data_IF_775336824336
#
_entry.id   IF_775336824336
#
_cell.length_a   1.000
_cell.length_b   1.000
_cell.length_c   1.000
_cell.angle_alpha   90.00
_cell.angle_beta   90.00
_cell.angle_gamma   90.00
#
_symmetry.space_group_name_H-M   'P 1'
#
loop_
_entity.id
_entity.type
_entity.pdbx_description
1 polymer ?
#
# COMPACT_ATOMS: atom_id res chain seq x y z
N UNK A 1 -29.09 -9.03 -80.20
CA UNK A 1 -28.31 -10.28 -81.17
C UNK A 1 -26.80 -9.74 -80.36
N UNK A 2 -26.60 -11.04 -79.54
CA UNK A 2 -25.55 -11.77 -79.08
C UNK A 2 -24.21 -11.59 -78.83
N UNK A 3 -23.79 -12.28 -77.64
CA UNK A 3 -22.37 -13.04 -77.58
C UNK A 3 -21.38 -12.05 -77.77
N UNK A 4 -20.34 -11.98 -76.58
CA UNK A 4 -19.70 -13.04 -75.86
C UNK A 4 -18.36 -13.54 -75.78
N UNK A 5 -17.57 -13.05 -75.05
CA UNK A 5 -15.86 -13.91 -74.83
C UNK A 5 -15.13 -13.02 -75.94
N UNK A 6 -13.85 -13.54 -75.63
CA UNK A 6 -13.04 -13.81 -74.89
C UNK A 6 -11.75 -13.40 -74.41
N UNK A 7 -10.50 -14.15 -72.98
CA UNK A 7 -9.68 -13.32 -72.42
C UNK A 7 -8.24 -13.76 -73.52
N UNK A 8 -7.57 -13.37 -73.53
CA UNK A 8 -5.94 -13.82 -73.22
C UNK A 8 -4.66 -12.36 -72.84
N UNK A 9 -4.10 -12.43 -71.74
CA UNK A 9 -2.92 -11.67 -71.11
C UNK A 9 -1.85 -12.77 -71.37
N UNK A 10 -0.40 -11.98 -72.39
CA UNK A 10 0.30 -12.30 -71.66
C UNK A 10 1.65 -11.14 -71.33
N UNK A 11 2.17 -10.89 -70.15
CA UNK A 11 2.92 -10.13 -69.57
C UNK A 11 4.51 -9.14 -70.03
N UNK A 12 5.18 -8.23 -70.03
CA UNK A 12 6.69 -7.70 -69.88
C UNK A 12 6.74 -6.54 -70.87
N UNK A 13 7.70 -5.62 -70.88
CA UNK A 13 8.04 -4.92 -69.19
C UNK A 13 8.01 -3.87 -69.92
N UNK A 14 8.05 -3.01 -68.75
CA UNK A 14 8.16 -1.31 -67.91
C UNK A 14 8.85 -1.18 -66.75
N UNK A 15 9.53 -1.12 -66.64
CA UNK A 15 10.45 -0.80 -65.40
C UNK A 15 11.10 0.83 -65.77
N UNK A 16 10.53 1.63 -64.98
CA UNK A 16 10.78 2.48 -63.99
C UNK A 16 9.88 4.04 -63.64
N UNK A 17 8.83 4.11 -63.05
CA UNK A 17 8.22 5.24 -62.28
C UNK A 17 8.97 5.56 -60.95
N UNK A 18 9.82 6.45 -60.75
CA UNK A 18 10.06 7.28 -59.07
C UNK A 18 8.78 7.70 -58.62
N UNK A 19 8.83 8.14 -57.41
CA UNK A 19 8.05 9.19 -56.87
C UNK A 19 7.54 8.49 -55.53
N UNK A 20 7.65 8.36 -54.34
CA UNK A 20 7.81 9.72 -53.82
C UNK A 20 8.41 8.95 -51.99
N UNK A 21 9.04 9.93 -51.67
CA UNK A 21 9.64 9.81 -49.85
C UNK A 21 8.41 9.70 -49.26
N UNK A 22 8.38 8.08 -48.40
CA UNK A 22 7.47 8.35 -47.23
C UNK A 22 7.32 9.44 -46.42
N UNK A 23 6.10 9.91 -46.42
CA UNK A 23 6.07 11.17 -45.68
C UNK A 23 5.36 9.96 -44.22
N UNK A 24 6.51 10.12 -43.42
CA UNK A 24 6.44 9.88 -41.65
C UNK A 24 5.22 10.53 -41.37
N UNK A 25 4.24 10.17 -41.18
CA UNK A 25 3.38 11.43 -40.39
C UNK A 25 3.53 10.36 -38.80
N UNK A 26 4.43 11.44 -38.14
CA UNK A 26 4.25 11.37 -36.75
C UNK A 26 2.61 12.00 -36.10
N UNK A 27 2.32 10.36 -35.56
CA UNK A 27 1.39 11.06 -34.76
C UNK A 27 2.19 11.42 -33.64
N UNK A 28 1.19 12.54 -33.06
CA UNK A 28 1.33 13.18 -31.48
C UNK A 28 1.45 11.83 -30.57
N UNK A 29 2.60 11.27 -29.98
CA UNK A 29 2.49 11.17 -28.93
C UNK A 29 1.95 11.60 -27.94
N UNK A 30 0.78 12.14 -27.52
CA UNK A 30 0.08 12.71 -26.52
C UNK A 30 0.37 12.02 -25.50
N UNK A 31 1.54 12.62 -24.80
CA UNK A 31 2.17 11.74 -23.31
C UNK A 31 0.78 12.59 -22.90
N UNK A 32 0.02 11.71 -22.10
CA UNK A 32 -1.26 11.99 -21.27
C UNK A 32 -0.60 12.03 -20.03
N UNK A 33 -0.05 12.90 -19.45
CA UNK A 33 0.68 13.38 -18.03
C UNK A 33 -0.19 12.44 -17.21
N UNK A 34 -0.34 11.73 -16.04
CA UNK A 34 -1.37 11.46 -15.31
C UNK A 34 -2.57 12.30 -14.56
N UNK A 35 -3.17 12.39 -14.49
CA UNK A 35 -3.65 13.36 -14.03
C UNK A 35 -3.27 13.43 -12.26
N UNK A 36 -2.29 14.11 -12.08
CA UNK A 36 -1.69 13.97 -10.37
C UNK A 36 -2.03 14.93 -9.43
N UNK A 37 -2.50 16.31 -10.12
CA UNK A 37 -3.29 17.62 -9.47
C UNK A 37 -4.37 17.51 -8.82
N UNK A 38 -5.31 17.22 -9.94
CA UNK A 38 -6.61 17.20 -9.54
C UNK A 38 -7.26 16.38 -8.21
N UNK A 39 -6.66 15.13 -8.15
CA UNK A 39 -7.36 14.44 -6.74
C UNK A 39 -7.02 15.69 -5.26
N UNK A 40 -5.53 16.09 -4.95
CA UNK A 40 -5.72 16.33 -3.90
C UNK A 40 -6.12 17.45 -3.40
N UNK A 41 -6.39 17.98 -4.20
CA UNK A 41 -7.40 19.56 -4.18
C UNK A 41 -9.02 19.34 -3.44
N UNK A 42 -9.30 18.16 -4.21
CA UNK A 42 -10.93 17.70 -4.19
C UNK A 42 -10.64 17.06 -2.36
N UNK A 43 -9.77 15.96 -2.21
CA UNK A 43 -9.45 15.31 -1.13
C UNK A 43 -9.43 16.22 0.28
N UNK A 44 -8.62 17.14 -0.10
CA UNK A 44 -8.68 18.38 1.10
C UNK A 44 -9.89 18.86 1.19
N UNK A 45 -10.60 19.44 0.59
CA UNK A 45 -11.82 19.81 0.67
C UNK A 45 -13.11 18.92 1.30
N UNK A 46 -13.33 17.75 1.18
CA UNK A 46 -14.07 16.66 1.54
C UNK A 46 -13.93 15.87 2.88
N UNK A 47 -12.25 15.65 2.91
CA UNK A 47 -11.77 14.72 4.23
C UNK A 47 -10.90 15.12 4.52
N UNK A 48 -10.37 16.50 4.73
CA UNK A 48 -9.36 16.91 5.06
C UNK A 48 -8.08 16.57 5.13
N UNK A 49 -6.95 16.66 5.12
CA UNK A 49 -5.71 16.29 4.91
C UNK A 49 -5.00 14.93 5.33
N UNK A 50 -6.66 13.80 5.25
CA UNK A 50 -6.44 12.28 6.00
C UNK A 50 -7.40 11.73 4.89
N UNK A 51 -7.21 10.45 3.80
CA UNK A 51 -8.30 9.89 4.04
C UNK A 51 -7.58 8.12 3.91
N UNK A 52 -8.54 7.18 4.31
CA UNK A 52 -8.89 5.97 4.65
C UNK A 52 -9.07 5.18 3.66
N UNK A 53 -8.39 4.40 3.32
CA UNK A 53 -8.77 3.21 1.84
C UNK A 53 -10.08 2.77 2.61
N UNK A 54 -10.89 1.95 1.63
CA UNK A 54 -12.22 1.43 1.85
C UNK A 54 -11.70 0.14 3.09
N UNK A 55 -12.60 0.40 3.90
CA UNK A 55 -12.36 -0.95 4.74
C UNK A 55 -12.69 -2.26 4.23
N UNK A 56 -12.24 -3.14 4.46
CA UNK A 56 -11.67 -4.68 3.67
C UNK A 56 -11.72 -5.82 4.68
N UNK A 57 -11.74 -6.80 4.08
CA UNK A 57 -10.91 -8.20 4.74
C UNK A 57 -9.40 -8.35 4.39
N UNK A 58 -8.75 -7.81 5.45
CA UNK A 58 -7.06 -7.48 5.40
C UNK A 58 -6.86 -8.58 6.02
N UNK A 59 -5.69 -9.61 5.31
CA UNK A 59 -5.01 -10.25 6.69
C UNK A 59 -4.33 -10.24 7.45
N UNK A 60 -4.33 -11.25 8.96
CA UNK A 60 -4.01 -10.79 10.33
C UNK A 60 -2.91 -11.41 10.11
N UNK A 61 -1.85 -11.65 10.35
CA UNK A 61 -0.20 -12.27 10.70
C UNK A 61 -0.37 -12.22 12.05
N UNK A 62 0.09 -13.59 12.75
CA UNK A 62 0.97 -14.15 14.03
C UNK A 62 2.14 -13.99 14.35
N UNK A 63 2.22 -13.17 15.34
CA UNK A 63 3.85 -13.12 15.39
C UNK A 63 3.86 -13.22 17.15
N UNK A 64 5.43 -13.62 17.74
CA UNK A 64 5.69 -13.72 19.02
C UNK A 64 5.56 -12.48 19.97
N UNK A 65 5.27 -13.03 21.28
CA UNK A 65 5.06 -12.19 22.32
C UNK A 65 6.05 -11.32 22.47
N UNK A 66 7.39 -11.73 22.10
CA UNK A 66 8.52 -11.45 22.43
C UNK A 66 8.97 -9.89 21.12
N UNK A 67 8.47 -10.06 20.29
CA UNK A 67 8.49 -9.58 19.00
C UNK A 67 7.32 -8.31 18.50
N UNK A 68 6.28 -8.31 19.74
CA UNK A 68 5.13 -7.21 19.31
C UNK A 68 5.54 -6.13 19.24
N UNK A 69 6.57 -5.48 19.82
CA UNK A 69 6.58 -4.00 20.15
C UNK A 69 7.80 -3.69 19.04
N UNK A 70 8.14 -5.18 18.42
CA UNK A 70 9.44 -4.81 17.68
C UNK A 70 9.33 -3.99 16.39
N UNK A 71 9.79 -2.84 16.02
CA UNK A 71 9.72 -1.62 14.66
C UNK A 71 10.72 -2.31 13.41
N UNK A 72 11.54 -3.39 13.42
CA UNK A 72 12.28 -4.06 12.73
C UNK A 72 11.18 -4.45 11.65
N UNK A 73 11.99 -3.96 10.35
CA UNK A 73 11.35 -4.50 9.01
C UNK A 73 11.29 -6.40 9.19
N UNK A 74 9.63 -6.94 8.52
CA UNK A 74 10.05 -8.23 8.63
C UNK A 74 9.97 -8.83 9.45
N UNK A 75 9.50 -8.54 10.50
CA UNK A 75 9.32 -9.59 12.10
C UNK A 75 8.57 -10.50 11.83
N UNK A 76 9.87 -12.00 11.79
CA UNK A 76 8.92 -13.72 11.85
C UNK A 76 7.69 -13.68 12.40
N UNK A 77 7.03 -13.93 11.26
CA UNK A 77 5.84 -14.70 11.65
C UNK A 77 5.24 -16.04 12.03
N UNK A 78 4.81 -16.82 13.17
CA UNK A 78 4.40 -17.99 13.39
C UNK A 78 3.59 -18.01 12.28
N UNK A 79 2.80 -17.37 12.06
CA UNK A 79 1.60 -17.91 10.85
C UNK A 79 1.44 -16.47 10.80
N UNK A 80 1.80 -16.47 9.13
CA UNK A 80 1.08 -15.55 8.30
C UNK A 80 -0.36 -16.11 7.64
N UNK A 81 -1.40 -14.87 7.27
CA UNK A 81 -2.79 -15.09 7.27
C UNK A 81 -3.24 -16.02 8.21
N UNK A 82 -2.85 -15.70 9.44
CA UNK A 82 -3.57 -15.94 10.80
C UNK A 82 -4.94 -15.71 11.04
N UNK A 83 -5.40 -14.93 10.52
CA UNK A 83 -6.81 -14.20 10.62
C UNK A 83 -7.14 -13.32 9.79
N UNK A 84 -8.14 -12.77 9.68
CA UNK A 84 -8.79 -11.26 9.30
C UNK A 84 -8.87 -10.41 9.74
N UNK A 85 -8.82 -9.24 9.44
CA UNK A 85 -9.19 -7.70 10.19
C UNK A 85 -10.04 -7.74 9.22
N UNK A 86 -11.07 -6.47 9.78
CA UNK A 86 -12.31 -5.21 8.95
C UNK A 86 -11.97 -3.85 9.06
N UNK A 87 -10.50 -4.12 8.39
CA UNK A 87 -9.67 -2.73 8.20
C UNK A 87 -9.32 -1.45 7.05
N UNK A 88 -8.84 -0.41 7.11
CA UNK A 88 -8.83 0.25 5.54
C UNK A 88 -7.29 -0.95 5.37
N UNK A 89 -7.00 -0.84 3.85
CA UNK A 89 -5.51 -0.95 3.75
C UNK A 89 -4.67 -0.06 3.35
N UNK A 90 -4.76 1.15 3.30
CA UNK A 90 -4.24 1.94 3.72
C UNK A 90 -4.23 3.34 4.20
N UNK A 91 -3.55 4.52 4.58
CA UNK A 91 -3.74 5.64 4.65
C UNK A 91 -3.18 6.79 3.73
N UNK A 92 -3.90 7.49 3.28
CA UNK A 92 -3.24 8.79 2.16
C UNK A 92 -3.38 9.77 3.19
N UNK A 93 -1.81 10.77 3.07
CA UNK A 93 -2.13 11.93 3.90
C UNK A 93 -1.75 12.69 2.75
N UNK A 94 -2.59 13.81 2.58
CA UNK A 94 -2.27 15.24 1.78
C UNK A 94 -2.10 16.48 2.51
N UNK A 95 -1.12 17.54 1.41
CA UNK A 95 -0.91 18.41 1.92
C UNK A 95 -2.16 19.76 1.44
N UNK A 96 -2.70 20.13 2.45
CA UNK A 96 -3.84 21.41 1.92
C UNK A 96 -3.49 22.69 2.06
N UNK A 97 -2.22 23.12 1.83
CA UNK A 97 -1.88 24.16 2.39
C UNK A 97 -1.40 24.77 0.90
N UNK A 98 -0.85 25.99 0.52
CA UNK A 98 0.04 26.25 -0.64
C UNK A 98 1.70 26.05 -0.70
N UNK A 99 1.75 25.98 0.66
CA UNK A 99 3.23 25.33 0.60
C UNK A 99 3.81 24.32 1.51
N UNK A 100 5.06 23.69 0.62
CA UNK A 100 5.72 22.13 1.11
C UNK A 100 5.38 22.05 2.60
N UNK A 101 4.81 21.04 3.60
CA UNK A 101 5.18 20.74 4.80
C UNK A 101 5.54 19.47 5.21
N UNK A 102 6.21 19.66 6.57
CA UNK A 102 6.55 18.46 6.98
C UNK A 102 5.33 17.96 8.05
N UNK A 103 5.41 16.40 7.46
CA UNK A 103 4.13 15.80 8.13
C UNK A 103 4.68 14.67 9.29
N UNK A 104 4.06 14.17 9.88
CA UNK A 104 4.13 12.98 10.45
C UNK A 104 2.78 12.26 11.15
N UNK A 105 3.11 11.23 11.63
CA UNK A 105 1.51 10.53 12.05
C UNK A 105 1.97 9.83 13.08
N UNK A 106 1.08 9.06 14.21
CA UNK A 106 0.85 7.99 15.20
C UNK A 106 -0.66 7.56 14.56
N UNK A 107 -0.32 5.75 14.65
CA UNK A 107 -1.79 4.91 15.01
C UNK A 107 -1.55 4.65 16.58
N UNK A 108 -2.86 4.58 17.59
CA UNK A 108 -3.28 3.79 18.29
C UNK A 108 -4.40 3.56 18.25
N UNK A 109 -4.31 2.01 19.22
CA UNK A 109 -5.36 0.98 19.21
C UNK A 109 -6.09 0.45 20.13
N UNK A 110 -7.12 0.08 20.10
CA UNK A 110 -7.74 -0.22 21.67
C UNK A 110 -7.47 -1.83 22.06
N UNK A 111 -7.04 -2.57 21.14
CA UNK A 111 -7.08 -3.69 21.44
C UNK A 111 -5.46 -4.58 21.49
N UNK A 112 -5.34 -4.95 22.96
CA UNK A 112 -3.87 -5.38 23.45
C UNK A 112 -3.54 -6.55 22.53
N UNK A 113 -1.96 -6.32 22.21
CA UNK A 113 -1.35 -7.22 21.50
C UNK A 113 -1.88 -7.22 20.08
N UNK A 114 -2.80 -6.18 19.76
CA UNK A 114 -2.70 -5.68 18.05
C UNK A 114 -1.61 -4.82 17.47
N UNK A 115 -1.36 -4.86 16.58
CA UNK A 115 -0.15 -3.97 15.67
C UNK A 115 -0.55 -3.93 14.28
N UNK A 116 -0.34 -2.84 14.02
CA UNK A 116 -0.54 -1.88 12.87
C UNK A 116 0.99 -1.70 12.27
N UNK A 117 1.08 -1.96 10.99
CA UNK A 117 2.48 -1.52 10.30
C UNK A 117 1.88 -1.28 9.16
N UNK A 118 2.91 -0.09 9.22
CA UNK A 118 2.88 1.03 7.63
C UNK A 118 3.84 0.25 7.04
N UNK A 119 4.06 0.47 5.91
CA UNK A 119 4.91 -0.11 4.61
C UNK A 119 5.56 -1.07 5.40
N UNK A 120 4.95 -2.07 6.55
CA UNK A 120 6.03 -3.47 6.96
C UNK A 120 6.34 -3.04 8.09
N UNK A 121 6.55 -1.77 8.72
CA UNK A 121 6.71 -1.25 10.15
C UNK A 121 6.08 -1.04 11.27
N UNK A 122 6.13 -1.48 11.86
CA UNK A 122 4.89 -1.30 13.27
C UNK A 122 6.37 -0.62 14.23
N UNK A 123 5.39 0.68 15.11
CA UNK A 123 6.12 1.46 15.37
C UNK A 123 5.86 1.35 17.19
N UNK A 124 7.13 1.40 17.68
CA UNK A 124 6.96 0.98 19.17
C UNK A 124 6.27 2.34 19.87
N UNK A 125 5.19 1.74 20.54
CA UNK A 125 4.28 3.38 20.68
C UNK A 125 4.66 3.48 22.30
N UNK A 126 5.76 2.69 23.08
CA UNK A 126 6.70 3.32 23.82
C UNK A 126 8.06 3.47 23.72
N UNK A 127 8.19 3.84 22.62
CA UNK A 127 9.29 3.94 22.22
C UNK A 127 10.31 5.28 22.28
N UNK A 128 11.48 6.06 22.17
CA UNK A 128 11.80 8.03 22.24
C UNK A 128 10.62 8.30 21.65
N UNK A 129 9.93 7.75 20.76
CA UNK A 129 9.56 9.00 19.49
C UNK A 129 8.07 8.89 19.58
N UNK A 130 7.21 8.31 20.60
CA UNK A 130 6.02 8.13 21.52
C UNK A 130 5.23 7.99 20.00
N UNK A 131 5.42 7.16 19.82
CA UNK A 131 4.71 6.27 18.69
C UNK A 131 4.47 6.94 17.77
N UNK A 132 5.33 7.97 17.07
CA UNK A 132 5.05 9.11 15.89
C UNK A 132 6.32 8.08 15.12
N UNK A 133 5.75 8.11 13.71
CA UNK A 133 6.16 7.61 12.70
C UNK A 133 7.43 9.15 12.40
N UNK A 134 8.15 8.11 10.75
CA UNK A 134 9.51 9.08 10.69
C UNK A 134 9.14 10.57 10.38
N UNK A 135 9.29 11.67 9.97
CA UNK A 135 8.80 12.82 9.35
C UNK A 135 8.57 12.45 7.60
N UNK A 136 7.69 12.89 7.07
CA UNK A 136 7.51 12.77 5.50
C UNK A 136 7.58 14.23 5.16
N UNK A 137 7.83 14.69 4.04
CA UNK A 137 7.09 16.12 3.43
C UNK A 137 6.29 15.88 2.32
N UNK A 138 5.69 16.57 2.13
CA UNK A 138 4.71 16.97 1.36
C UNK A 138 4.59 18.11 0.47
N UNK A 139 4.51 18.09 -1.10
CA UNK A 139 4.74 19.28 -1.85
C UNK A 139 3.11 20.07 -1.71
N UNK A 140 3.46 21.55 -1.87
CA UNK A 140 1.99 22.17 -2.25
C UNK A 140 0.85 21.40 -2.64
N UNK A 141 -0.40 22.07 -2.38
CA UNK A 141 -1.83 21.28 -2.86
C UNK A 141 -1.67 21.37 -3.83
N UNK A 142 -2.29 20.41 -4.89
CA UNK A 142 -2.47 20.17 -6.12
C UNK A 142 -1.09 19.96 -7.03
N UNK A 143 0.07 20.14 -5.96
CA UNK A 143 1.37 19.79 -7.03
C UNK A 143 1.69 18.05 -7.03
N UNK A 144 2.50 17.42 -7.99
CA UNK A 144 2.74 16.48 -7.76
C UNK A 144 3.94 16.05 -6.51
N UNK A 145 3.51 14.94 -5.67
CA UNK A 145 4.11 14.52 -4.13
C UNK A 145 3.61 15.49 -3.44
N UNK A 146 2.25 16.06 -3.52
CA UNK A 146 1.24 16.91 -2.45
C UNK A 146 0.34 15.71 -1.63
N UNK A 147 0.24 14.49 -2.11
CA UNK A 147 0.09 13.03 -1.26
C UNK A 147 1.00 12.23 -1.40
N UNK A 148 0.86 11.16 -0.49
CA UNK A 148 1.59 10.44 0.05
C UNK A 148 0.53 9.08 0.92
N UNK A 149 0.71 7.85 0.39
CA UNK A 149 -0.08 6.74 0.20
C UNK A 149 0.76 5.67 0.99
N UNK A 150 0.23 5.38 2.25
CA UNK A 150 1.07 4.53 3.17
C UNK A 150 0.24 3.34 3.19
N UNK A 151 1.19 2.14 3.13
CA UNK A 151 -0.03 0.93 2.87
C UNK A 151 -0.42 0.62 4.28
N UNK A 152 -1.27 -0.12 4.92
CA UNK A 152 -1.41 -0.87 6.14
C UNK A 152 -1.24 -2.52 6.09
N UNK A 153 -0.63 -2.67 7.35
CA UNK A 153 -0.43 -4.46 7.16
C UNK A 153 -0.96 -4.78 8.82
N UNK A 154 -1.55 -5.74 9.11
CA UNK A 154 -1.80 -6.03 10.49
C UNK A 154 -1.18 -7.30 11.23
N UNK A 155 -0.94 -6.95 12.16
CA UNK A 155 -0.13 -8.69 13.11
C UNK A 155 -1.08 -8.55 14.27
N UNK A 156 -0.79 -9.91 15.05
CA UNK A 156 -1.10 -10.25 16.38
C UNK A 156 -0.34 -10.95 16.96
N UNK A 157 0.07 -10.33 18.26
CA UNK A 157 1.01 -11.17 18.94
C UNK A 157 -0.27 -11.92 20.31
N UNK A 158 -1.32 -12.26 20.30
CA UNK A 158 -2.35 -12.54 21.33
C UNK A 158 -3.38 -13.51 20.42
N UNK A 159 -4.10 -14.76 21.14
CA UNK A 159 -4.62 -15.36 20.42
C UNK A 159 -5.95 -14.21 20.17
N UNK A 160 -7.13 -14.67 18.94
CA UNK A 160 -8.66 -13.82 18.68
C UNK A 160 -8.98 -15.27 18.51
N UNK A 161 -10.28 -14.92 18.66
CA UNK A 161 -11.78 -15.61 18.78
C UNK A 161 -11.54 -16.17 17.02
N UNK A 162 -12.16 -17.22 17.32
CA UNK A 162 -11.74 -17.96 15.75
C UNK A 162 -13.66 -18.00 15.12
N UNK A 163 -13.56 -17.45 13.74
CA UNK A 163 -14.25 -17.36 13.11
C UNK A 163 -14.72 -18.30 11.58
N UNK A 164 -15.22 -19.25 11.11
CA UNK A 164 -15.39 -20.06 10.16
C UNK A 164 -15.98 -19.12 8.98
N UNK A 165 -16.82 -17.85 9.20
CA UNK A 165 -17.46 -17.71 8.48
C UNK A 165 -16.49 -17.31 7.24
N UNK A 166 -17.25 -17.74 6.26
CA UNK A 166 -16.80 -17.15 4.76
C UNK A 166 -16.75 -15.85 3.89
N UNK A 167 -17.57 -15.35 4.80
CA UNK A 167 -18.30 -14.01 3.54
C UNK A 167 -18.39 -13.01 4.64
N UNK A 168 -18.31 -11.79 4.58
CA UNK A 168 -18.55 -10.49 6.07
C UNK A 168 -17.48 -11.03 7.16
N UNK A 169 -18.29 -9.97 8.03
CA UNK A 169 -17.80 -9.84 9.17
C UNK A 169 -18.28 -11.17 10.79
N UNK A 170 -17.64 -11.77 11.39
CA UNK A 170 -18.36 -12.37 12.28
C UNK A 170 -19.56 -11.94 13.00
N UNK A 171 -19.88 -12.83 13.38
CA UNK A 171 -21.01 -12.04 14.73
C UNK A 171 -20.15 -11.65 15.95
N UNK A 172 -20.69 -11.16 17.01
CA UNK A 172 -20.41 -10.68 17.86
C UNK A 172 -20.05 -12.04 18.93
N UNK A 173 -18.83 -12.32 19.94
CA UNK A 173 -18.37 -13.47 20.09
C UNK A 173 -17.22 -14.37 19.37
N UNK A 174 -17.21 -14.12 18.01
CA UNK A 174 -16.21 -14.72 16.83
C UNK A 174 -15.43 -13.23 16.44
N UNK A 175 -15.20 -12.39 17.33
CA UNK A 175 -14.82 -11.37 16.76
C UNK A 175 -13.86 -10.60 17.81
N UNK A 176 -13.06 -9.91 18.31
CA UNK A 176 -12.68 -8.74 18.82
C UNK A 176 -12.92 -7.39 18.17
N UNK A 177 -13.64 -6.17 18.67
CA UNK A 177 -13.69 -5.13 18.34
C UNK A 177 -12.10 -4.08 18.50
N UNK A 178 -11.87 -3.42 17.06
CA UNK A 178 -10.66 -2.54 17.32
C UNK A 178 -11.06 -1.26 17.02
N UNK A 179 -10.76 -0.07 18.21
CA UNK A 179 -10.93 1.40 17.55
C UNK A 179 -9.73 1.55 17.29
N UNK A 180 -9.32 2.66 16.45
CA UNK A 180 -7.81 3.08 16.09
C UNK A 180 -7.68 4.72 15.99
N UNK A 181 -7.37 5.34 16.57
CA UNK A 181 -6.61 6.77 16.34
C UNK A 181 -5.61 6.64 16.03
N UNK A 182 -5.65 7.80 14.46
CA UNK A 182 -4.46 8.20 14.06
C UNK A 182 -4.46 9.43 14.15
N UNK A 183 -3.12 9.91 14.78
CA UNK A 183 -3.13 11.67 15.12
C UNK A 183 -1.61 11.92 14.04
N UNK A 184 -2.54 12.86 12.83
CA UNK A 184 -1.55 13.68 12.51
C UNK A 184 -0.51 15.44 13.09
N UNK A 185 -0.22 15.03 12.97
CA UNK A 185 1.09 16.36 13.26
C UNK A 185 1.80 17.19 11.94
N UNK A 186 1.80 18.21 11.88
CA UNK A 186 2.46 19.42 11.19
C UNK A 186 3.43 19.81 11.81
N UNK A 187 4.58 20.55 10.91
CA UNK A 187 5.14 21.18 11.16
C UNK A 187 5.42 22.57 10.34
N UNK A 188 5.68 24.13 11.59
CA UNK A 188 5.49 25.02 10.11
C UNK A 188 6.80 25.18 9.45
N UNK A 189 7.72 24.14 9.52
CA UNK A 189 9.24 24.66 8.74
C UNK A 189 8.82 24.12 7.34
N UNK A 190 9.66 24.39 6.29
CA UNK A 190 9.50 24.51 5.40
C UNK A 190 11.00 23.84 4.75
N UNK A 191 11.81 24.24 5.60
CA UNK A 191 13.30 23.79 5.32
C UNK A 191 13.51 22.36 4.86
N UNK A 192 14.48 21.90 3.83
CA UNK A 192 14.78 20.68 3.05
C UNK A 192 15.41 19.62 4.42
N UNK A 193 15.59 19.87 5.53
CA UNK A 193 15.97 19.12 6.30
C UNK A 193 14.33 18.87 7.23
N UNK A 194 14.29 17.43 8.15
CA UNK A 194 12.89 17.06 8.62
C UNK A 194 13.48 17.58 10.28
N UNK A 195 12.43 18.55 10.27
CA UNK A 195 12.27 18.43 12.50
C UNK A 195 12.97 17.61 13.06
N UNK A 196 13.40 17.06 14.06
CA UNK A 196 13.79 16.44 15.23
C UNK A 196 12.42 15.80 15.68
N UNK A 197 12.83 14.73 16.45
CA UNK A 197 11.61 13.81 16.67
C UNK A 197 10.87 14.71 17.95
N UNK A 198 11.77 15.47 18.68
CA UNK A 198 11.25 16.22 19.89
C UNK A 198 10.85 17.61 19.76
N UNK A 199 11.02 18.26 18.15
CA UNK A 199 11.18 19.68 17.97
C UNK A 199 9.73 20.04 18.65
N UNK A 200 9.45 21.56 19.11
CA UNK A 200 8.52 21.87 20.20
C UNK A 200 7.58 22.22 18.95
N UNK A 201 7.81 22.42 17.65
CA UNK A 201 6.95 23.12 16.30
C UNK A 201 6.02 22.10 16.13
N UNK A 202 5.96 20.75 16.18
CA UNK A 202 4.86 19.53 15.81
C UNK A 202 3.79 20.31 16.35
N UNK A 203 2.67 20.76 15.66
CA UNK A 203 1.36 20.79 16.06
C UNK A 203 0.28 20.09 15.42
N UNK A 204 -0.58 19.65 16.06
CA UNK A 204 -1.79 18.71 15.76
C UNK A 204 -2.37 19.48 14.37
N UNK A 205 -2.49 18.27 13.44
CA UNK A 205 -2.97 18.94 12.28
C UNK A 205 -4.40 18.14 12.44
N UNK A 206 -4.57 17.37 12.41
CA UNK A 206 -5.77 16.15 12.68
C UNK A 206 -5.83 15.27 13.42
N UNK A 207 -6.92 14.68 14.12
CA UNK A 207 -6.92 13.00 15.01
C UNK A 207 -8.20 12.69 13.91
N UNK A 208 -8.03 11.37 13.57
CA UNK A 208 -9.10 10.39 12.49
C UNK A 208 -9.42 9.02 13.54
N UNK A 209 -10.26 8.91 13.93
CA UNK A 209 -10.89 7.43 14.60
C UNK A 209 -11.32 6.91 13.78
N UNK A 210 -11.08 5.60 13.53
CA UNK A 210 -11.70 4.78 13.04
C UNK A 210 -11.53 3.10 13.59
N UNK A 211 -12.73 2.35 13.03
CA UNK A 211 -12.92 0.84 13.74
C UNK A 211 -13.00 -0.06 12.91
N UNK A 212 -13.06 -1.30 13.54
CA UNK A 212 -13.18 -2.98 12.83
C UNK A 212 -12.94 -3.42 13.66
N UNK A 213 -12.71 -4.92 13.32
CA UNK A 213 -12.44 -6.43 14.07
C UNK A 213 -11.47 -7.16 13.45
N UNK A 214 -10.99 -7.91 14.04
CA UNK A 214 -9.87 -8.62 14.36
C UNK A 214 -10.65 -10.08 14.72
N UNK A 215 -10.46 -11.00 13.94
CA UNK A 215 -10.69 -13.03 14.30
C UNK A 215 -10.05 -13.61 13.41
N UNK A 216 -9.41 -14.74 14.10
CA UNK A 216 -8.86 -15.87 13.84
C UNK A 216 -9.52 -16.89 12.36
N UNK A 217 -9.37 -16.98 11.45
CA UNK A 217 -9.41 -17.91 10.44
C UNK A 217 -8.94 -19.36 10.90
N UNK A 218 -7.93 -19.73 11.42
CA UNK A 218 -6.96 -20.93 11.04
C UNK A 218 -7.38 -21.67 12.64
N UNK A 219 -7.38 -23.30 12.50
CA UNK A 219 -6.95 -23.92 13.13
C UNK A 219 -5.76 -25.21 13.09
N UNK A 220 -4.98 -25.71 14.07
CA UNK A 220 -4.80 -25.25 15.71
C UNK A 220 -4.57 -23.79 15.48
N UNK A 221 -4.69 -23.38 16.88
CA UNK A 221 -4.28 -21.96 17.66
C UNK A 221 -2.60 -22.02 17.07
N UNK A 222 -1.66 -21.03 17.21
CA UNK A 222 -0.22 -21.24 17.09
C UNK A 222 0.22 -20.94 18.76
N UNK A 223 1.18 -21.24 19.20
CA UNK A 223 1.89 -20.89 20.48
C UNK A 223 2.29 -19.75 19.96
N UNK A 224 2.07 -18.50 20.43
CA UNK A 224 2.71 -17.47 20.58
C UNK A 224 3.77 -17.50 21.44
N UNK A 225 3.89 -18.25 22.33
CA UNK A 225 5.10 -18.17 23.24
C UNK A 225 6.13 -19.15 22.27
N UNK A 226 6.17 -19.81 21.14
CA UNK A 226 6.90 -20.69 20.73
C UNK A 226 7.89 -20.57 19.37
N UNK A 227 8.16 -19.04 19.71
CA UNK A 227 9.64 -18.20 19.34
C UNK A 227 10.83 -18.83 19.42
N UNK A 228 10.91 -20.26 18.30
CA UNK A 228 12.65 -20.64 18.33
C UNK A 228 13.03 -19.65 17.52
N UNK A 229 13.89 -19.09 17.90
CA UNK A 229 15.08 -18.24 16.94
C UNK A 229 15.55 -18.62 15.70
N UNK A 230 14.98 -19.40 15.24
CA UNK A 230 14.78 -19.97 14.01
C UNK A 230 14.35 -20.31 12.84
N UNK A 231 12.41 -19.98 12.85
CA UNK A 231 11.66 -20.10 12.09
C UNK A 231 11.81 -18.75 10.94
N UNK A 232 13.04 -18.66 10.38
CA UNK A 232 12.51 -18.13 8.99
C UNK A 232 11.83 -19.57 8.02
N UNK A 233 10.90 -19.70 7.99
CA UNK A 233 10.55 -20.48 7.27
C UNK A 233 10.90 -19.28 5.60
N UNK A 234 11.87 -19.11 5.34
CA UNK A 234 12.20 -18.88 3.62
C UNK A 234 11.46 -19.93 3.24
N UNK A 235 10.39 -18.97 2.29
CA UNK A 235 10.06 -19.70 0.96
C UNK A 235 11.38 -19.69 -0.04
N UNK A 236 11.70 -20.72 0.15
CA UNK A 236 12.85 -21.67 -0.93
C UNK A 236 11.82 -21.18 -2.29
N UNK A 237 12.10 -19.89 -2.94
CA UNK A 237 11.45 -19.66 -5.00
C UNK A 237 11.90 -21.31 -4.85
N UNK A 238 10.91 -22.19 -5.23
CA UNK A 238 10.67 -22.93 -6.16
C UNK A 238 11.46 -23.15 -7.54
N UNK A 239 12.70 -24.06 -8.17
CA UNK A 239 13.24 -23.84 -9.32
C UNK A 239 12.70 -22.91 -10.35
N UNK A 240 13.68 -22.56 -10.71
CA UNK A 240 13.88 -22.27 -12.37
C UNK A 240 14.04 -23.76 -13.28
N UNK A 241 13.22 -23.91 -14.43
CA UNK A 241 14.18 -24.93 -14.73
C UNK A 241 15.52 -24.77 -15.34
N UNK A 242 16.42 -25.77 -15.49
CA UNK A 242 17.71 -25.49 -15.60
C UNK A 242 17.73 -25.27 -17.42
N UNK A 243 18.83 -24.24 -17.70
CA UNK A 243 19.28 -23.87 -18.95
C UNK A 243 20.01 -25.49 -19.14
N UNK A 244 19.18 -26.35 -20.33
CA UNK A 244 20.37 -27.71 -20.52
C UNK A 244 21.43 -26.69 -21.63
N UNK A 245 22.62 -26.93 -20.86
CA UNK A 245 23.66 -26.67 -21.94
C UNK A 245 23.79 -28.06 -23.37
N UNK A 246 23.66 -27.98 -23.77
CA UNK A 246 24.04 -28.83 -24.86
C UNK A 246 24.77 -27.85 -25.77
N UNK A 247 26.32 -28.10 -25.61
CA UNK A 247 27.61 -27.86 -26.40
C UNK A 247 27.34 -28.42 -27.69
N UNK A 248 27.67 -28.13 -29.08
CA UNK A 248 28.41 -28.20 -30.01
C UNK A 248 28.73 -26.82 -30.78
#
# INVERSE_FOLDING_TARGET
>A
MSIAHDSVVPVRSQTRRTIVKGAAWSVPVLAVGAPAAHAGISQCTVTGSVTLGPAGRVRLDAVCRDLSQSGAFAVPRIRTNYGLVFLPSYVEICNCTSDPGWYRFRETDSLDNFQIEVNGQHNDQNGPGAGFRDPFKLAPVGQAGGCQRFSLTYRTSDPRPYSDVATGTPPSGSRDAVQVNLVLQRHPSTAAVAPGANDPGWVLNTSLPFSGYAWRTTRPEPDFNSCSAGQSDARTSSAAPSADSLGD
#
